data_IF_945186688299
#
_entry.id   IF_945186688299
#
_cell.length_a   1.000
_cell.length_b   1.000
_cell.length_c   1.000
_cell.angle_alpha   90.00
_cell.angle_beta   90.00
_cell.angle_gamma   90.00
#
_symmetry.space_group_name_H-M   'P 1'
#
loop_
_entity.id
_entity.type
_entity.pdbx_description
1 polymer ?
#
# COMPACT_ATOMS: atom_id res chain seq x y z
N UNK A 1 0.76 72.07 69.95
CA UNK A 1 -0.70 71.72 69.37
C UNK A 1 -0.80 72.13 67.49
N UNK A 2 -0.93 70.36 67.36
CA UNK A 2 -1.98 70.35 66.07
C UNK A 2 -1.63 68.82 65.68
N UNK A 3 -2.79 67.93 65.89
CA UNK A 3 -3.02 66.87 65.93
C UNK A 3 -3.08 66.57 64.50
N UNK A 4 -2.15 65.35 63.62
CA UNK A 4 -2.78 64.80 62.56
C UNK A 4 -2.89 63.77 63.02
N UNK A 5 -4.04 63.06 61.84
CA UNK A 5 -5.19 61.94 61.69
C UNK A 5 -4.49 61.32 61.11
N UNK A 6 -3.80 60.05 61.22
CA UNK A 6 -3.25 59.01 60.00
C UNK A 6 -4.87 58.26 59.47
N UNK A 7 -4.94 58.41 58.62
CA UNK A 7 -6.16 57.34 57.48
C UNK A 7 -5.25 56.28 57.10
N UNK A 8 -5.62 54.96 57.61
CA UNK A 8 -5.32 53.76 56.89
C UNK A 8 -6.27 53.20 56.02
N UNK A 9 -6.15 53.33 54.48
CA UNK A 9 -6.36 52.78 53.60
C UNK A 9 -6.42 51.52 53.44
N UNK A 10 -7.05 50.52 53.85
CA UNK A 10 -7.32 48.87 53.64
C UNK A 10 -7.79 48.79 52.11
N UNK A 11 -6.76 48.18 51.39
CA UNK A 11 -7.00 47.50 49.93
C UNK A 11 -7.35 46.31 49.73
N UNK A 12 -8.71 45.86 49.85
CA UNK A 12 -9.01 44.79 49.94
C UNK A 12 -8.36 44.01 48.44
N UNK A 13 -7.74 42.96 48.46
CA UNK A 13 -7.15 41.93 47.26
C UNK A 13 -8.53 41.14 46.83
N UNK A 14 -9.63 41.47 45.85
CA UNK A 14 -10.20 40.67 45.40
C UNK A 14 -9.73 39.55 44.33
N UNK A 15 -9.71 37.95 44.79
CA UNK A 15 -9.38 37.18 43.93
C UNK A 15 -9.83 36.96 42.82
N UNK A 16 -9.28 37.29 41.25
CA UNK A 16 -9.51 36.96 39.97
C UNK A 16 -9.93 35.42 40.10
N UNK A 17 -11.15 34.97 40.43
CA UNK A 17 -11.64 33.57 39.12
C UNK A 17 -11.33 33.78 37.87
N UNK A 18 -9.82 33.41 37.24
CA UNK A 18 -10.12 33.03 35.48
C UNK A 18 -10.78 32.11 35.35
N UNK A 19 -12.00 31.95 35.06
CA UNK A 19 -12.72 31.25 33.97
C UNK A 19 -12.07 30.89 33.30
N UNK A 20 -11.30 29.56 32.91
CA UNK A 20 -10.92 28.93 31.49
C UNK A 20 -12.11 28.53 31.21
N UNK A 21 -12.59 29.16 30.27
CA UNK A 21 -13.32 29.09 29.07
C UNK A 21 -12.68 27.55 28.33
N UNK A 22 -12.55 26.29 28.83
CA UNK A 22 -12.34 25.11 28.07
C UNK A 22 -13.17 25.09 26.59
N UNK A 23 -13.13 25.60 25.71
CA UNK A 23 -13.27 25.63 24.58
C UNK A 23 -13.34 24.41 23.95
N UNK A 24 -14.52 23.33 24.79
CA UNK A 24 -15.21 22.55 23.69
C UNK A 24 -14.94 22.67 22.24
N UNK A 25 -14.21 22.16 21.44
CA UNK A 25 -14.17 22.26 19.89
C UNK A 25 -15.82 21.49 19.67
N UNK A 26 -16.52 22.36 19.09
CA UNK A 26 -17.37 21.49 18.53
C UNK A 26 -16.79 20.58 17.23
N UNK A 27 -17.23 19.15 17.92
CA UNK A 27 -16.75 17.98 17.29
C UNK A 27 -17.44 18.17 16.00
N UNK A 28 -17.61 18.38 15.01
CA UNK A 28 -18.00 18.34 13.47
C UNK A 28 -18.04 17.33 12.96
N UNK A 29 -18.93 17.07 11.90
CA UNK A 29 -19.73 15.51 11.59
C UNK A 29 -18.54 15.19 11.78
N UNK A 30 -18.11 13.86 11.62
CA UNK A 30 -17.32 12.95 10.79
C UNK A 30 -16.72 13.33 9.84
N UNK A 31 -15.59 12.69 9.21
CA UNK A 31 -14.91 12.55 8.00
C UNK A 31 -15.10 11.58 7.61
N UNK A 32 -15.60 11.37 6.25
CA UNK A 32 -15.96 10.49 5.71
C UNK A 32 -15.00 9.41 4.72
N UNK A 33 -14.20 8.73 4.82
CA UNK A 33 -12.96 8.55 3.93
C UNK A 33 -13.77 6.79 3.09
N UNK A 34 -13.75 6.93 1.85
CA UNK A 34 -14.21 5.22 1.38
C UNK A 34 -12.76 4.73 0.71
N UNK A 35 -12.08 3.53 1.66
CA UNK A 35 -10.80 3.29 1.09
C UNK A 35 -11.00 1.59 -0.26
N UNK A 36 -11.06 1.72 -1.51
CA UNK A 36 -11.34 1.08 -2.01
C UNK A 36 -10.52 0.68 -3.17
N UNK A 37 -9.76 -0.86 -2.59
CA UNK A 37 -8.69 -1.48 -3.17
C UNK A 37 -8.91 -2.27 -4.38
N UNK A 38 -7.83 -3.05 -5.16
CA UNK A 38 -7.90 -4.18 -6.23
C UNK A 38 -8.91 -5.12 -5.85
N UNK A 39 -8.70 -5.61 -4.54
CA UNK A 39 -9.58 -6.76 -4.66
C UNK A 39 -9.46 -7.13 -2.70
N UNK A 40 -10.27 -7.94 -2.82
CA UNK A 40 -9.92 -8.57 -1.30
C UNK A 40 -9.24 -9.30 -1.45
N UNK A 41 -7.80 -9.03 -0.45
CA UNK A 41 -6.60 -9.55 0.22
C UNK A 41 -6.04 -9.20 1.33
N UNK A 42 -4.84 -10.15 1.75
CA UNK A 42 -4.65 -9.43 3.32
C UNK A 42 -3.70 -8.98 3.30
N UNK A 43 -3.32 -8.44 2.38
CA UNK A 43 -2.24 -7.05 1.89
C UNK A 43 -2.80 -5.64 2.08
N UNK A 44 -3.99 -5.72 1.85
CA UNK A 44 -4.89 -4.83 2.34
C UNK A 44 -5.41 -4.43 3.64
N UNK A 45 -5.58 -5.50 4.36
CA UNK A 45 -5.79 -5.68 5.94
C UNK A 45 -4.76 -4.87 6.68
N UNK A 46 -3.25 -4.88 6.39
CA UNK A 46 -2.25 -4.27 6.61
C UNK A 46 -2.03 -2.44 5.83
N UNK A 47 -2.84 -2.04 4.83
CA UNK A 47 -3.01 -1.09 4.88
C UNK A 47 -3.56 -0.26 4.89
N UNK A 48 -5.34 -1.01 5.50
CA UNK A 48 -6.30 -0.42 6.34
C UNK A 48 -5.96 -0.26 7.89
N UNK A 49 -5.00 -1.20 8.52
CA UNK A 49 -4.33 -1.04 9.96
C UNK A 49 -3.54 0.49 9.49
N UNK A 50 -2.55 0.89 8.98
CA UNK A 50 -2.21 2.18 8.65
C UNK A 50 -3.20 3.29 8.51
N UNK A 51 -4.27 3.06 7.83
CA UNK A 51 -5.19 3.76 7.57
C UNK A 51 -5.90 3.97 8.44
N UNK A 52 -6.40 3.50 9.22
CA UNK A 52 -6.80 3.49 10.99
C UNK A 52 -6.21 4.29 11.94
N UNK A 53 -4.68 3.86 11.92
CA UNK A 53 -3.97 5.05 12.93
C UNK A 53 -3.60 6.43 12.17
N UNK A 54 -3.45 6.61 11.15
CA UNK A 54 -3.45 8.15 10.48
C UNK A 54 -5.26 8.70 10.84
N UNK A 55 -6.31 8.07 10.86
CA UNK A 55 -7.66 8.48 11.19
C UNK A 55 -8.16 8.43 12.85
N UNK A 56 -7.17 7.85 13.65
CA UNK A 56 -6.76 8.21 15.06
C UNK A 56 -5.97 9.74 15.33
N UNK A 57 -5.28 9.66 14.51
CA UNK A 57 -4.33 10.98 14.40
C UNK A 57 -4.82 11.94 14.08
N UNK A 58 -5.98 11.94 12.76
CA UNK A 58 -6.47 12.87 12.67
C UNK A 58 -7.82 13.63 13.77
N UNK A 59 -8.71 12.68 14.16
CA UNK A 59 -9.29 12.37 15.07
C UNK A 59 -9.06 13.27 16.36
N UNK A 60 -7.67 12.91 17.04
CA UNK A 60 -7.45 13.09 17.90
C UNK A 60 -6.71 14.84 18.07
N UNK A 61 -6.07 15.19 16.52
CA UNK A 61 -5.33 16.28 16.60
C UNK A 61 -6.55 17.34 16.37
N UNK A 62 -7.66 16.81 15.54
CA UNK A 62 -8.66 17.92 15.14
C UNK A 62 -9.65 17.76 16.13
N UNK A 63 -9.99 16.90 16.78
CA UNK A 63 -11.36 16.70 17.81
C UNK A 63 -12.38 16.11 16.87
N UNK A 64 -12.31 16.43 15.69
CA UNK A 64 -12.99 15.61 14.24
C UNK A 64 -13.35 14.09 13.79
N UNK A 65 -14.16 12.63 14.09
CA UNK A 65 -13.88 11.95 14.01
C UNK A 65 -14.13 11.44 12.85
N UNK A 66 -13.02 10.73 12.66
CA UNK A 66 -12.77 10.11 11.28
C UNK A 66 -13.45 8.38 10.71
N UNK A 67 -14.28 8.32 9.90
CA UNK A 67 -14.34 7.32 9.72
C UNK A 67 -14.08 6.72 8.23
N UNK A 68 -13.65 5.42 7.99
CA UNK A 68 -12.56 5.25 6.80
C UNK A 68 -13.74 3.65 6.50
N UNK A 69 -14.50 3.59 5.92
CA UNK A 69 -14.98 2.76 4.82
C UNK A 69 -14.55 2.04 3.94
N UNK A 70 -14.39 0.44 3.97
CA UNK A 70 -13.55 -0.35 3.07
C UNK A 70 -14.55 -0.92 2.05
N UNK A 71 -14.10 -0.64 1.02
CA UNK A 71 -15.33 -1.43 -0.09
C UNK A 71 -14.35 -2.02 -1.01
N UNK A 72 -14.22 -3.63 -1.25
CA UNK A 72 -13.19 -4.12 -2.30
C UNK A 72 -14.45 -4.95 -3.30
N UNK A 73 -13.94 -5.33 -4.47
CA UNK A 73 -14.47 -6.23 -5.64
C UNK A 73 -13.57 -7.54 -4.57
N UNK A 74 -14.45 -8.49 -5.17
CA UNK A 74 -14.10 -9.91 -4.53
C UNK A 74 -13.43 -10.14 -5.07
N UNK A 75 -13.30 -10.21 -6.43
CA UNK A 75 -12.22 -10.65 -7.48
C UNK A 75 -11.63 -9.35 -8.26
N UNK A 76 -10.29 -9.53 -8.79
CA UNK A 76 -9.64 -8.82 -9.25
C UNK A 76 -9.81 -7.95 -10.93
N UNK A 77 -11.51 -7.68 -10.62
CA UNK A 77 -12.36 -7.10 -11.80
C UNK A 77 -12.90 -5.70 -11.89
N UNK A 78 -12.02 -5.07 -13.17
CA UNK A 78 -12.15 -3.41 -13.60
C UNK A 78 -13.65 -2.66 -13.31
N UNK A 79 -14.45 -3.90 -14.03
CA UNK A 79 -15.98 -3.04 -13.93
C UNK A 79 -16.27 -3.35 -12.53
N UNK A 80 -16.17 -4.10 -11.67
CA UNK A 80 -17.00 -4.34 -10.56
C UNK A 80 -16.02 -3.22 -9.95
N UNK A 81 -14.84 -3.12 -10.01
CA UNK A 81 -13.65 -1.52 -8.99
C UNK A 81 -14.88 -0.38 -9.51
N UNK A 82 -14.99 -0.27 -10.80
CA UNK A 82 -15.61 1.15 -10.95
C UNK A 82 -17.11 1.26 -10.57
N UNK A 83 -18.00 0.10 -10.48
CA UNK A 83 -19.41 -0.04 -9.79
C UNK A 83 -18.88 0.52 -8.21
N UNK A 84 -17.96 0.40 -7.74
CA UNK A 84 -17.47 0.29 -6.32
C UNK A 84 -17.62 2.07 -5.76
N UNK A 85 -16.70 2.36 -7.04
CA UNK A 85 -16.54 4.02 -7.09
C UNK A 85 -17.60 4.36 -7.04
N UNK A 86 -18.28 4.39 -8.24
CA UNK A 86 -19.02 5.04 -8.50
C UNK A 86 -20.34 4.89 -8.15
N UNK A 87 -20.65 4.33 -6.70
CA UNK A 87 -21.54 4.25 -5.54
C UNK A 87 -20.78 4.52 -4.65
N UNK A 88 -19.70 4.92 -4.15
CA UNK A 88 -19.08 5.81 -3.04
C UNK A 88 -18.92 7.28 -3.57
N UNK A 89 -18.65 7.64 -5.00
CA UNK A 89 -19.36 8.87 -5.54
C UNK A 89 -20.56 9.38 -4.64
N UNK A 90 -21.77 8.58 -5.00
CA UNK A 90 -23.09 8.97 -4.94
C UNK A 90 -23.08 9.26 -3.35
N UNK A 91 -22.20 8.67 -2.80
CA UNK A 91 -22.35 8.84 -0.87
C UNK A 91 -21.66 10.51 -0.33
N UNK A 92 -21.09 11.13 -1.82
CA UNK A 92 -20.25 12.09 -1.11
C UNK A 92 -19.40 12.08 0.01
N UNK A 93 -18.56 11.37 0.03
CA UNK A 93 -17.11 11.02 0.86
C UNK A 93 -16.57 12.58 0.87
N UNK A 94 -15.78 12.32 2.22
CA UNK A 94 -15.03 13.34 2.62
C UNK A 94 -13.59 13.28 1.19
N UNK A 95 -13.34 11.97 1.02
CA UNK A 95 -12.61 11.59 -0.10
C UNK A 95 -12.35 9.96 -0.30
N UNK A 96 -11.91 9.78 -1.51
CA UNK A 96 -11.85 8.60 -2.13
C UNK A 96 -10.02 8.24 -2.01
N UNK A 97 -9.67 7.17 -1.17
CA UNK A 97 -8.34 6.01 -1.40
C UNK A 97 -8.21 4.85 -2.07
N UNK A 98 -7.92 5.16 -3.24
CA UNK A 98 -8.10 4.08 -4.44
C UNK A 98 -6.31 3.23 -4.73
N UNK A 99 -6.86 1.92 -5.06
CA UNK A 99 -5.76 1.56 -5.16
C UNK A 99 -6.30 0.35 -7.16
N UNK A 100 -6.16 0.99 -8.22
CA UNK A 100 -6.18 1.01 -9.10
C UNK A 100 -5.80 -0.27 -9.66
N UNK A 101 -7.12 -1.04 -10.45
CA UNK A 101 -6.57 -2.30 -11.47
C UNK A 101 -6.17 -2.12 -12.46
N UNK A 102 -6.85 -0.68 -13.15
CA UNK A 102 -6.45 -0.47 -14.52
C UNK A 102 -6.55 1.13 -14.78
N UNK A 103 -5.64 2.10 -14.85
CA UNK A 103 -5.49 3.28 -14.87
C UNK A 103 -6.46 4.08 -15.56
N UNK A 104 -6.33 3.32 -17.20
CA UNK A 104 -7.14 3.55 -18.12
C UNK A 104 -8.81 3.24 -18.20
N UNK A 105 -9.11 1.91 -17.42
CA UNK A 105 -10.26 1.11 -17.30
C UNK A 105 -11.24 2.05 -16.29
N UNK A 106 -10.49 2.35 -15.29
CA UNK A 106 -11.12 3.32 -14.05
C UNK A 106 -10.88 4.49 -13.99
N UNK A 107 -10.54 5.28 -15.39
CA UNK A 107 -10.87 6.88 -15.60
C UNK A 107 -12.03 7.08 -15.44
N UNK A 108 -12.55 6.58 -15.99
CA UNK A 108 -14.46 7.55 -16.38
C UNK A 108 -14.98 7.55 -14.76
N UNK A 109 -14.75 6.13 -13.68
CA UNK A 109 -15.20 6.57 -12.58
C UNK A 109 -15.08 7.56 -12.02
N UNK A 110 -13.18 7.65 -11.78
CA UNK A 110 -12.52 8.85 -11.44
C UNK A 110 -12.48 10.52 -11.94
N UNK A 111 -12.82 10.40 -12.91
CA UNK A 111 -13.57 11.89 -13.59
C UNK A 111 -14.81 12.11 -13.50
N UNK A 112 -15.96 10.69 -12.93
CA UNK A 112 -16.56 11.39 -12.31
C UNK A 112 -16.86 12.22 -10.93
N UNK A 113 -15.96 11.13 -9.85
CA UNK A 113 -15.65 11.87 -8.87
C UNK A 113 -14.94 12.89 -8.70
N UNK A 114 -14.47 13.75 -9.91
CA UNK A 114 -13.30 14.89 -10.28
C UNK A 114 -13.96 15.50 -10.58
N UNK A 115 -15.28 15.61 -11.30
CA UNK A 115 -16.15 16.43 -11.31
C UNK A 115 -17.51 16.57 -10.06
N UNK A 116 -17.31 15.91 -9.36
CA UNK A 116 -17.96 16.18 -7.98
C UNK A 116 -17.23 17.08 -6.96
N UNK A 117 -15.97 17.20 -7.72
CA UNK A 117 -15.17 17.88 -6.68
C UNK A 117 -14.58 16.93 -5.29
N UNK A 118 -14.82 15.31 -5.40
CA UNK A 118 -14.04 14.71 -4.24
C UNK A 118 -12.81 14.57 -4.36
N UNK A 119 -12.53 14.54 -3.14
CA UNK A 119 -10.98 14.63 -3.00
C UNK A 119 -10.16 13.25 -3.23
N UNK A 120 -9.45 12.95 -3.82
CA UNK A 120 -8.95 11.33 -4.39
C UNK A 120 -7.45 11.16 -3.98
N UNK A 121 -6.73 9.91 -3.76
CA UNK A 121 -5.53 9.81 -3.78
C UNK A 121 -5.49 8.22 -4.06
N UNK A 122 -4.21 8.19 -4.45
CA UNK A 122 -4.20 6.67 -4.88
C UNK A 122 -2.99 6.06 -3.91
N UNK A 123 -3.20 5.34 -3.79
CA UNK A 123 -2.00 4.32 -3.47
C UNK A 123 -1.80 2.85 -3.65
N UNK A 124 -0.14 2.10 -3.29
CA UNK A 124 -0.12 1.52 -4.33
C UNK A 124 0.17 1.26 -5.99
N UNK A 125 -0.82 2.35 -6.57
CA UNK A 125 -1.07 2.63 -8.37
C UNK A 125 -0.62 3.75 -8.24
N UNK A 126 -0.54 4.42 -9.55
CA UNK A 126 -0.57 5.42 -10.69
C UNK A 126 -1.51 5.87 -10.80
N UNK A 127 -1.84 7.36 -10.48
CA UNK A 127 -2.99 8.23 -10.92
C UNK A 127 -3.27 7.93 -12.79
N UNK A 128 -4.45 7.88 -13.29
CA UNK A 128 -4.80 7.91 -14.63
C UNK A 128 -3.57 9.38 -15.18
N UNK A 129 -3.10 9.19 -16.41
CA UNK A 129 -2.31 10.57 -16.51
C UNK A 129 -2.87 12.05 -16.90
N UNK A 130 -2.63 13.02 -16.40
CA UNK A 130 -3.10 14.03 -16.88
C UNK A 130 -4.08 14.66 -15.49
N UNK A 131 -4.27 13.86 -14.49
CA UNK A 131 -4.99 14.18 -13.39
C UNK A 131 -4.44 14.10 -11.94
N UNK A 132 -4.72 15.29 -11.10
CA UNK A 132 -3.76 15.76 -10.34
C UNK A 132 -4.08 15.41 -8.84
N UNK A 133 -3.52 14.15 -8.86
CA UNK A 133 -4.11 13.63 -8.09
C UNK A 133 -2.49 12.79 -6.89
N UNK A 134 -2.50 12.75 -5.57
CA UNK A 134 -1.58 12.29 -4.81
C UNK A 134 -1.22 10.92 -5.36
N UNK A 135 -0.22 10.39 -5.62
CA UNK A 135 -0.37 8.69 -5.93
C UNK A 135 0.98 8.44 -4.31
N UNK A 136 0.89 7.56 -3.52
CA UNK A 136 1.55 7.04 -2.28
C UNK A 136 1.64 5.66 -2.40
N UNK A 137 3.34 5.34 -2.55
CA UNK A 137 3.36 3.89 -2.96
C UNK A 137 5.43 3.84 -2.65
N UNK A 138 5.86 2.67 -2.94
CA UNK A 138 6.78 2.62 -3.11
C UNK A 138 7.48 2.77 -4.56
N UNK A 139 9.13 2.77 -4.75
CA UNK A 139 9.18 2.94 -6.26
C UNK A 139 8.95 1.38 -6.95
N UNK A 140 8.18 1.05 -7.87
CA UNK A 140 7.56 -0.25 -8.22
C UNK A 140 9.12 -0.32 -8.96
N UNK A 141 9.42 0.32 -9.67
CA UNK A 141 10.65 -0.42 -10.40
C UNK A 141 12.37 -0.31 -9.57
N UNK A 142 12.45 0.21 -8.37
CA UNK A 142 13.09 -0.27 -7.52
C UNK A 142 12.76 -0.93 -6.94
N UNK A 143 11.92 -1.72 -6.34
CA UNK A 143 10.93 -2.83 -6.15
C UNK A 143 11.15 -4.45 -6.87
N UNK A 144 10.79 -3.75 -7.55
CA UNK A 144 11.45 -5.26 -8.74
C UNK A 144 12.69 -5.16 -9.12
N UNK A 145 13.30 -4.19 -9.30
CA UNK A 145 15.00 -4.41 -9.46
C UNK A 145 15.63 -4.88 -8.16
N UNK A 146 15.12 -4.14 -6.56
CA UNK A 146 15.68 -5.05 -5.61
C UNK A 146 15.79 -6.72 -5.75
N UNK A 147 14.57 -6.65 -6.37
CA UNK A 147 14.22 -8.39 -5.96
C UNK A 147 14.93 -8.99 -6.95
N UNK A 148 14.97 -8.78 -8.05
CA UNK A 148 15.68 -9.64 -9.40
C UNK A 148 17.17 -9.65 -8.70
N UNK A 149 17.83 -8.22 -8.44
CA UNK A 149 18.98 -8.12 -8.37
C UNK A 149 19.36 -9.28 -7.27
N UNK A 150 18.52 -9.29 -6.28
CA UNK A 150 18.59 -10.37 -5.15
C UNK A 150 18.39 -11.73 -5.50
N UNK A 151 17.62 -12.15 -6.38
CA UNK A 151 17.51 -13.63 -7.08
C UNK A 151 19.14 -13.62 -7.78
N UNK A 152 19.23 -12.76 -8.85
CA UNK A 152 20.43 -12.91 -9.82
C UNK A 152 21.16 -13.14 -8.60
N UNK A 153 22.09 -12.14 -7.96
CA UNK A 153 23.35 -12.79 -7.26
C UNK A 153 23.23 -14.00 -5.91
N UNK A 154 22.16 -15.00 -6.26
CA UNK A 154 21.42 -15.49 -5.01
C UNK A 154 21.74 -17.02 -6.29
N UNK A 155 21.75 -16.81 -7.64
CA UNK A 155 21.53 -17.88 -8.86
C UNK A 155 23.17 -18.41 -9.03
N UNK A 156 23.73 -16.80 -8.79
CA UNK A 156 25.13 -16.53 -9.63
C UNK A 156 24.95 -16.24 -10.81
N UNK A 157 23.97 -15.36 -10.99
CA UNK A 157 23.52 -14.70 -12.23
C UNK A 157 23.70 -15.53 -13.56
N UNK A 158 22.92 -16.99 -13.47
CA UNK A 158 22.99 -17.67 -14.60
C UNK A 158 22.00 -18.97 -14.29
N UNK A 159 21.47 -19.30 -15.36
CA UNK A 159 20.20 -20.28 -15.17
C UNK A 159 18.98 -19.97 -15.60
N UNK A 160 18.16 -20.83 -15.47
CA UNK A 160 16.47 -20.15 -15.98
C UNK A 160 15.73 -19.94 -14.55
N UNK A 161 15.33 -18.82 -14.82
CA UNK A 161 14.36 -17.93 -13.32
C UNK A 161 13.06 -17.70 -14.25
N UNK A 162 12.07 -17.94 -13.40
CA UNK A 162 10.12 -17.05 -13.82
C UNK A 162 9.88 -16.02 -13.14
N UNK A 163 8.88 -15.38 -13.65
CA UNK A 163 8.54 -14.06 -13.11
C UNK A 163 7.19 -14.55 -12.49
N UNK A 164 6.41 -14.32 -11.69
CA UNK A 164 4.87 -14.40 -11.38
C UNK A 164 4.41 -13.08 -11.22
N UNK A 165 3.87 -12.61 -12.50
CA UNK A 165 2.52 -11.36 -12.60
C UNK A 165 1.56 -12.07 -11.86
N UNK A 166 1.00 -11.26 -11.20
CA UNK A 166 -0.36 -10.65 -10.38
C UNK A 166 -1.48 -10.32 -11.64
N UNK A 167 -1.94 -8.83 -11.95
CA UNK A 167 -2.91 -8.62 -12.55
C UNK A 167 -1.93 -7.75 -13.38
N UNK A 168 -2.29 -8.22 -15.10
CA UNK A 168 -1.45 -7.68 -16.12
C UNK A 168 -1.66 -6.47 -16.44
N UNK A 169 -2.83 -5.44 -16.15
CA UNK A 169 -3.36 -4.29 -16.35
C UNK A 169 -3.22 -3.19 -15.04
N UNK A 170 -2.75 -3.88 -14.23
CA UNK A 170 -2.60 -3.26 -13.02
C UNK A 170 -0.67 -2.30 -13.17
N UNK A 171 -0.95 -1.06 -12.83
CA UNK A 171 0.57 -0.47 -13.44
C UNK A 171 1.98 -0.50 -12.63
N UNK A 172 1.70 -0.81 -11.33
CA UNK A 172 2.58 -1.30 -10.18
C UNK A 172 3.04 -2.68 -10.36
N UNK A 173 2.32 -3.71 -10.69
CA UNK A 173 2.36 -5.24 -11.52
C UNK A 173 3.56 -4.65 -12.76
N UNK A 174 2.92 -4.69 -13.43
CA UNK A 174 3.34 -4.33 -14.73
C UNK A 174 4.81 -3.60 -15.23
N UNK A 175 5.12 -2.05 -14.11
CA UNK A 175 6.56 -2.27 -13.79
C UNK A 175 7.28 -2.47 -13.24
N UNK A 176 7.12 -3.34 -12.47
CA UNK A 176 7.86 -4.34 -11.04
C UNK A 176 8.38 -5.28 -12.66
N UNK A 177 7.57 -6.07 -13.01
CA UNK A 177 7.68 -7.42 -14.12
C UNK A 177 8.95 -6.66 -15.14
N UNK A 178 8.76 -5.06 -15.94
CA UNK A 178 9.61 -4.97 -16.87
C UNK A 178 10.66 -4.48 -16.08
N UNK A 179 11.15 -3.96 -14.89
CA UNK A 179 12.21 -4.07 -14.51
C UNK A 179 13.13 -5.16 -14.02
N UNK A 180 12.45 -6.40 -13.30
CA UNK A 180 13.11 -7.65 -13.10
C UNK A 180 13.57 -7.78 -14.76
N UNK A 181 12.03 -7.99 -15.37
CA UNK A 181 13.12 -8.26 -17.05
C UNK A 181 14.32 -7.95 -17.63
N UNK A 182 14.55 -6.31 -17.38
CA UNK A 182 15.64 -5.20 -17.59
C UNK A 182 16.91 -6.22 -16.65
N UNK A 183 16.68 -6.11 -15.13
CA UNK A 183 17.70 -6.82 -14.60
C UNK A 183 18.31 -7.85 -15.39
N UNK A 184 17.10 -8.88 -15.09
CA UNK A 184 18.01 -10.48 -15.59
C UNK A 184 18.49 -10.37 -17.26
N UNK A 185 18.25 -8.98 -17.77
CA UNK A 185 18.91 -9.22 -19.47
C UNK A 185 20.43 -8.75 -19.52
N UNK A 186 20.81 -7.93 -18.37
CA UNK A 186 22.39 -7.32 -17.84
C UNK A 186 23.00 -8.54 -18.05
N UNK A 187 22.25 -9.84 -17.63
CA UNK A 187 23.26 -11.35 -17.44
C UNK A 187 23.05 -12.39 -18.71
N UNK A 188 24.35 -12.44 -19.50
CA UNK A 188 23.48 -13.11 -20.44
C UNK A 188 23.45 -14.72 -20.41
N UNK A 189 24.38 -15.41 -19.40
CA UNK A 189 23.66 -16.51 -18.68
C UNK A 189 22.05 -17.10 -18.26
N UNK A 190 21.42 -16.00 -17.82
CA UNK A 190 20.25 -15.64 -17.30
C UNK A 190 19.05 -15.82 -18.02
N UNK A 191 18.33 -16.78 -18.19
CA UNK A 191 17.05 -16.85 -18.97
C UNK A 191 15.98 -16.63 -18.45
N UNK A 192 14.91 -15.44 -18.38
CA UNK A 192 13.47 -15.73 -18.03
C UNK A 192 12.45 -16.65 -18.81
N UNK A 193 12.48 -18.23 -18.26
CA UNK A 193 12.08 -19.13 -19.27
C UNK A 193 10.45 -18.82 -19.48
N UNK A 194 9.67 -18.50 -18.52
CA UNK A 194 8.44 -18.47 -18.36
C UNK A 194 7.80 -17.22 -16.96
N UNK A 195 6.93 -16.74 -17.68
CA UNK A 195 5.99 -15.84 -16.78
C UNK A 195 4.52 -16.30 -16.62
N UNK A 196 4.10 -16.84 -15.57
CA UNK A 196 3.02 -17.25 -14.60
C UNK A 196 2.28 -15.72 -14.62
N UNK A 197 0.82 -16.09 -14.23
CA UNK A 197 -0.25 -14.97 -14.49
C UNK A 197 -1.18 -15.38 -13.18
N UNK A 198 -1.28 -14.97 -11.90
CA UNK A 198 -2.12 -15.10 -10.63
C UNK A 198 -3.51 -14.42 -10.25
N UNK A 199 -3.67 -13.27 -10.95
CA UNK A 199 -4.76 -11.97 -11.14
C UNK A 199 -4.29 -11.94 -9.17
N UNK A 200 -3.55 -11.55 -8.25
CA UNK A 200 -3.55 -11.59 -7.08
C UNK A 200 -4.65 -12.54 -6.16
N UNK A 201 -4.38 -14.11 -6.78
CA UNK A 201 -4.74 -15.18 -6.12
C UNK A 201 -3.89 -16.17 -5.56
N UNK A 202 -3.36 -16.56 -4.02
CA UNK A 202 -2.90 -17.30 -3.78
C UNK A 202 -2.92 -18.63 -4.12
N UNK A 203 -3.92 -19.48 -4.63
CA UNK A 203 -3.79 -20.42 -4.94
C UNK A 203 -4.08 -20.75 -6.43
N UNK A 204 -4.01 -19.65 -7.55
CA UNK A 204 -3.33 -19.51 -8.79
C UNK A 204 -1.62 -19.40 -8.69
N UNK A 205 -1.61 -18.24 -8.11
CA UNK A 205 -0.05 -18.56 -8.18
C UNK A 205 0.60 -20.01 -7.78
N UNK A 206 0.11 -20.79 -6.77
CA UNK A 206 0.59 -22.03 -6.64
C UNK A 206 0.24 -22.88 -7.93
N UNK A 207 -0.55 -22.92 -8.26
CA UNK A 207 -0.90 -23.94 -9.29
C UNK A 207 -0.09 -23.24 -10.74
N UNK A 208 0.14 -22.23 -10.95
CA UNK A 208 1.21 -21.72 -11.97
C UNK A 208 2.35 -22.30 -11.86
N UNK A 209 2.93 -21.82 -10.57
CA UNK A 209 4.15 -22.16 -9.87
C UNK A 209 4.35 -23.86 -10.39
N UNK A 210 3.36 -24.35 -9.57
CA UNK A 210 4.14 -25.92 -9.52
C UNK A 210 3.66 -26.32 -11.43
N UNK A 211 3.12 -25.77 -12.28
CA UNK A 211 2.88 -26.15 -13.80
C UNK A 211 4.26 -25.95 -14.44
N UNK A 212 4.70 -24.15 -14.07
CA UNK A 212 6.22 -24.09 -14.86
C UNK A 212 7.21 -25.04 -14.18
N UNK A 213 7.33 -25.19 -12.78
CA UNK A 213 8.37 -25.93 -12.70
C UNK A 213 8.60 -27.03 -12.99
N UNK A 214 7.77 -28.17 -13.35
CA UNK A 214 7.16 -29.41 -13.88
C UNK A 214 7.59 -28.96 -15.38
N UNK A 215 7.30 -28.12 -16.42
CA UNK A 215 7.66 -27.83 -17.42
C UNK A 215 8.99 -27.42 -17.82
N UNK A 216 9.44 -26.66 -16.47
CA UNK A 216 11.31 -26.20 -16.61
C UNK A 216 11.83 -26.83 -15.42
N UNK A 217 12.28 -28.19 -15.79
CA UNK A 217 13.20 -29.17 -14.70
C UNK A 217 14.56 -28.29 -13.97
N UNK A 218 14.97 -27.37 -14.86
CA UNK A 218 16.45 -26.65 -14.52
C UNK A 218 15.86 -25.50 -13.89
N UNK A 219 14.69 -25.04 -13.36
CA UNK A 219 14.65 -23.49 -13.30
C UNK A 219 15.28 -23.14 -11.52
N UNK A 220 15.86 -22.22 -11.94
CA UNK A 220 16.78 -21.93 -10.56
C UNK A 220 16.15 -20.86 -9.04
N UNK A 221 15.60 -20.12 -10.34
CA UNK A 221 14.91 -19.31 -9.55
C UNK A 221 12.99 -18.26 -9.91
N UNK A 222 12.69 -17.54 -8.81
CA UNK A 222 11.92 -17.04 -9.37
C UNK A 222 11.42 -15.47 -8.35
N UNK A 223 11.01 -14.33 -9.43
CA UNK A 223 10.40 -13.54 -8.73
C UNK A 223 9.40 -13.12 -8.78
N UNK A 224 8.27 -12.31 -7.90
CA UNK A 224 6.94 -11.84 -8.28
C UNK A 224 6.21 -10.67 -8.47
N UNK A 225 5.65 -9.89 -8.79
CA UNK A 225 4.78 -8.35 -9.16
C UNK A 225 3.65 -7.96 -8.35
N UNK A 226 3.71 -9.18 -7.32
CA UNK A 226 2.31 -8.54 -6.35
C UNK A 226 2.87 -9.78 -4.78
N UNK A 227 1.81 -9.39 -4.14
CA UNK A 227 1.63 -10.23 -2.36
C UNK A 227 1.57 -11.58 -2.24
N UNK A 228 0.52 -11.91 -3.36
CA UNK A 228 -0.44 -13.22 -3.61
C UNK A 228 1.02 -14.76 -4.46
N UNK A 229 1.52 -13.40 -5.25
CA UNK A 229 2.63 -14.71 -6.47
C UNK A 229 3.33 -15.15 -5.27
N UNK A 230 4.41 -14.16 -4.78
CA UNK A 230 5.67 -15.13 -3.34
C UNK A 230 4.83 -16.22 -2.64
N UNK A 231 3.69 -15.95 -2.16
CA UNK A 231 3.16 -17.51 -1.53
C UNK A 231 2.87 -18.30 -1.94
N UNK A 232 2.10 -18.52 -3.12
CA UNK A 232 1.70 -19.55 -4.03
C UNK A 232 3.20 -20.14 -4.60
N UNK A 233 4.16 -19.36 -4.60
CA UNK A 233 5.30 -20.22 -4.70
C UNK A 233 5.77 -21.07 -4.04
N UNK A 234 6.42 -20.03 -2.97
CA UNK A 234 6.94 -21.08 -1.84
C UNK A 234 5.98 -22.13 -1.38
N UNK A 235 4.90 -22.26 -1.26
CA UNK A 235 4.05 -23.55 -1.36
C UNK A 235 4.26 -24.58 -2.31
N UNK A 236 4.06 -23.99 -3.55
CA UNK A 236 4.67 -25.02 -4.64
C UNK A 236 6.17 -25.45 -4.61
N UNK A 237 7.45 -25.14 -4.44
CA UNK A 237 8.28 -24.83 -3.54
C UNK A 237 8.37 -26.27 -2.64
N UNK A 238 7.94 -26.17 -1.70
CA UNK A 238 7.87 -26.51 -0.73
C UNK A 238 7.40 -28.33 -1.11
N UNK A 239 6.45 -28.28 -1.61
CA UNK A 239 5.12 -29.04 -2.12
C UNK A 239 6.07 -30.00 -3.16
N UNK A 240 6.88 -29.23 -3.89
CA UNK A 240 7.39 -29.60 -4.71
C UNK A 240 9.05 -30.79 -4.48
N UNK A 241 9.16 -30.34 -3.44
CA UNK A 241 10.67 -30.87 -2.73
C UNK A 241 11.99 -30.37 -3.24
N UNK A 242 11.26 -28.84 -3.55
CA UNK A 242 12.85 -28.04 -4.21
C UNK A 242 13.24 -26.80 -3.68
N UNK A 243 12.75 -26.78 -2.57
CA UNK A 243 13.05 -26.12 -0.96
C UNK A 243 15.04 -26.28 -1.32
N UNK A 244 15.74 -25.31 -0.85
CA UNK A 244 16.74 -25.18 -1.37
C UNK A 244 17.26 -25.12 -2.58
N UNK A 245 16.77 -25.73 -3.60
CA UNK A 245 17.22 -26.13 -5.08
C UNK A 245 16.36 -24.74 -5.77
N UNK A 246 15.44 -24.66 -5.77
CA UNK A 246 14.58 -23.21 -6.60
C UNK A 246 14.64 -22.52 -5.57
N UNK A 247 15.63 -21.24 -6.09
CA UNK A 247 15.76 -20.03 -5.16
C UNK A 247 14.31 -19.29 -5.13
N UNK A 248 13.85 -18.05 -4.39
CA UNK A 248 12.63 -17.23 -4.22
C UNK A 248 12.93 -16.08 -3.48
N UNK A 249 12.68 -14.77 -4.27
CA UNK A 249 12.76 -13.57 -4.20
C UNK A 249 11.10 -13.17 -3.77
N UNK A 250 10.73 -12.74 -3.01
CA UNK A 250 9.13 -12.15 -3.65
C UNK A 250 8.81 -11.01 -2.90
N UNK A 251 8.03 -10.24 -3.17
CA UNK A 251 7.87 -8.94 -2.47
C UNK A 251 6.39 -9.34 -1.22
N UNK A 252 6.83 -8.19 -0.25
CA UNK A 252 6.17 -7.58 0.88
C UNK A 252 6.06 -8.28 2.04
N UNK A 253 5.06 -8.02 2.59
CA UNK A 253 5.83 -8.73 4.04
C UNK A 253 4.35 -9.26 4.62
N UNK A 254 3.25 -10.05 3.52
CA UNK A 254 2.16 -11.10 4.12
C UNK A 254 3.16 -12.33 5.54
N UNK A 255 2.13 -12.20 6.46
CA UNK A 255 2.73 -13.42 7.33
C UNK A 255 2.97 -14.58 6.74
N UNK A 256 2.18 -15.45 5.71
CA UNK A 256 2.46 -16.40 4.99
C UNK A 256 4.30 -16.57 4.64
N UNK A 257 4.26 -14.81 3.83
CA UNK A 257 5.37 -14.95 3.24
C UNK A 257 6.82 -14.43 4.23
N UNK A 258 6.13 -14.04 5.46
CA UNK A 258 7.38 -13.89 6.78
C UNK A 258 7.46 -15.58 6.90
N UNK A 259 6.65 -16.21 6.99
CA UNK A 259 6.84 -17.67 7.49
C UNK A 259 7.61 -18.39 6.32
N UNK A 260 7.29 -17.90 5.06
CA UNK A 260 8.16 -18.97 4.04
C UNK A 260 9.70 -18.65 4.17
N UNK A 261 10.29 -17.31 4.32
CA UNK A 261 11.40 -16.78 5.11
C UNK A 261 12.07 -17.74 6.34
N UNK A 262 11.48 -17.80 7.02
CA UNK A 262 11.57 -18.53 8.35
C UNK A 262 12.16 -19.56 8.24
N UNK A 263 11.01 -20.26 7.44
CA UNK A 263 11.28 -21.87 7.13
C UNK A 263 12.06 -22.13 6.35
N UNK A 264 12.89 -21.17 5.34
CA UNK A 264 13.73 -21.62 4.65
C UNK A 264 13.24 -21.66 3.39
N UNK A 265 12.44 -21.93 3.02
CA UNK A 265 11.70 -21.88 1.90
C UNK A 265 12.39 -20.91 0.84
N UNK A 266 11.99 -19.46 1.09
CA UNK A 266 11.86 -18.24 0.40
C UNK A 266 12.86 -17.52 0.69
N UNK A 267 14.19 -16.98 0.17
CA UNK A 267 15.26 -16.39 0.78
C UNK A 267 15.01 -15.02 1.13
N UNK A 268 14.42 -14.30 0.65
CA UNK A 268 13.74 -12.94 1.17
C UNK A 268 12.63 -12.44 0.42
N UNK A 269 12.04 -11.38 0.87
CA UNK A 269 11.03 -10.70 0.23
C UNK A 269 11.20 -8.98 0.09
N UNK A 270 11.27 -8.40 -0.70
CA UNK A 270 10.98 -6.63 -1.02
C UNK A 270 10.04 -6.18 -1.05
N UNK A 271 9.42 -5.90 0.51
CA UNK A 271 8.41 -4.97 1.02
C UNK A 271 7.86 -3.63 1.00
N UNK A 272 6.84 -2.99 0.32
CA UNK A 272 6.48 -1.72 0.12
C UNK A 272 5.59 -1.21 0.86
N UNK A 273 5.59 -1.64 2.50
CA UNK A 273 5.71 -0.95 3.76
C UNK A 273 4.05 -0.70 3.44
N UNK A 274 3.14 -1.62 3.33
CA UNK A 274 1.57 -1.20 3.58
C UNK A 274 1.13 -0.49 4.76
N UNK A 275 1.51 -0.54 5.35
CA UNK A 275 0.76 -0.03 6.65
C UNK A 275 1.21 1.35 6.09
N UNK A 276 2.30 2.17 6.21
CA UNK A 276 2.86 3.23 5.59
C UNK A 276 2.07 3.97 4.30
N UNK A 277 1.42 2.98 3.35
CA UNK A 277 0.82 3.06 2.40
C UNK A 277 -0.28 4.00 2.39
N UNK A 278 -1.51 2.87 3.66
CA UNK A 278 -2.23 3.01 3.80
C UNK A 278 -2.59 4.73 4.97
N UNK A 279 -1.54 4.62 5.73
CA UNK A 279 -1.53 6.00 6.51
C UNK A 279 -1.20 7.41 5.92
N UNK A 280 -0.28 7.34 4.91
CA UNK A 280 -0.18 8.36 4.15
C UNK A 280 -1.15 8.94 2.94
N UNK A 281 -1.49 7.97 2.56
CA UNK A 281 -2.90 7.71 1.63
C UNK A 281 -4.14 8.88 2.66
N UNK A 282 -4.74 8.12 3.58
CA UNK A 282 -5.64 9.01 4.54
C UNK A 282 -5.44 10.32 4.59
N UNK A 283 -3.99 10.93 4.75
CA UNK A 283 -3.60 11.67 5.15
C UNK A 283 -3.66 12.76 4.23
N UNK A 284 -2.95 12.23 3.05
CA UNK A 284 -3.08 12.96 1.95
C UNK A 284 -5.15 13.35 1.18
N UNK A 285 -5.21 12.50 1.41
CA UNK A 285 -7.16 12.43 1.42
C UNK A 285 -7.62 13.72 2.17
N UNK A 286 -7.17 13.23 3.60
CA UNK A 286 -7.71 14.33 4.21
C UNK A 286 -6.85 16.03 4.35
N UNK A 287 -5.81 15.84 4.18
CA UNK A 287 -5.01 17.22 3.66
C UNK A 287 -5.75 18.00 2.38
N UNK A 288 -6.21 17.37 1.25
CA UNK A 288 -7.05 17.70 0.19
C UNK A 288 -8.32 18.00 0.40
N UNK A 289 -8.99 17.62 1.28
CA UNK A 289 -10.14 17.58 1.68
C UNK A 289 -10.33 18.59 2.59
N UNK A 290 -9.51 19.46 3.17
CA UNK A 290 -8.87 20.46 3.92
C UNK A 290 -8.36 22.02 2.68
N UNK A 291 -8.34 21.50 1.39
CA UNK A 291 -8.23 22.98 0.27
C UNK A 291 -6.50 22.80 0.00
N UNK A 292 -5.68 21.68 1.04
CA UNK A 292 -3.76 21.68 0.71
C UNK A 292 -3.85 21.63 -0.37
N UNK A 293 -2.94 22.07 -0.67
CA UNK A 293 -1.87 21.14 -1.71
C UNK A 293 -0.67 20.07 -1.03
N UNK A 294 -0.76 18.98 -1.79
CA UNK A 294 -0.38 17.88 -1.52
C UNK A 294 0.79 17.60 -2.43
N UNK A 295 1.95 16.50 -2.26
CA UNK A 295 2.72 16.43 -3.22
C UNK A 295 2.10 15.68 -4.20
N UNK A 296 2.78 15.65 -5.05
CA UNK A 296 2.54 14.63 -6.50
C UNK A 296 2.44 13.09 -6.23
N UNK A 297 3.81 12.95 -5.56
CA UNK A 297 4.18 11.24 -5.10
C UNK A 297 4.47 11.30 -3.79
N UNK A 298 3.94 10.52 -2.72
CA UNK A 298 4.83 10.38 -1.72
C UNK A 298 5.26 8.66 -1.38
N UNK A 299 6.62 8.93 -1.81
CA UNK A 299 7.64 7.23 -1.18
C UNK A 299 7.63 7.10 0.25
N UNK A 300 6.56 5.82 0.30
CA UNK A 300 6.71 5.09 1.36
C UNK A 300 8.12 4.34 1.75
N UNK A 301 9.00 4.10 0.75
CA UNK A 301 10.29 3.23 1.04
C UNK A 301 9.98 1.87 0.76
N UNK A 302 11.11 0.98 0.51
CA UNK A 302 11.42 -0.48 0.64
C UNK A 302 12.19 -0.91 1.34
N UNK A 303 11.67 -2.12 2.17
CA UNK A 303 12.47 -2.98 2.50
C UNK A 303 12.88 -4.35 2.57
N UNK A 304 13.75 -4.36 2.45
CA UNK A 304 14.53 -5.75 1.98
C UNK A 304 14.40 -6.90 3.65
N UNK A 305 13.48 -7.44 3.84
CA UNK A 305 12.75 -8.86 4.88
C UNK A 305 14.35 -9.57 4.37
N UNK A 306 14.78 -10.50 5.40
CA UNK A 306 15.38 -11.58 5.02
C UNK A 306 15.46 -12.49 6.54
N UNK A 307 15.98 -13.75 6.56
CA UNK A 307 15.73 -14.42 8.17
C UNK A 307 16.82 -13.70 9.24
N UNK A 308 17.37 -12.35 8.92
CA UNK A 308 18.32 -11.89 10.00
C UNK A 308 17.58 -10.50 10.02
N UNK A 309 16.32 -9.92 9.42
CA UNK A 309 16.05 -8.59 9.29
C UNK A 309 14.40 -8.79 10.81
N UNK A 310 13.92 -10.42 10.24
CA UNK A 310 12.13 -10.53 10.86
C UNK A 310 12.66 -10.86 12.19
#
# INVERSE_FOLDING_TARGET
MKTAFAFAAMLAAAPALSSGVACAAESGAPLHFVLIPKTVHPWFDKAMTGAKAAGDMITKATGRPVEIEYRAPQTADVSSQNDIIERAVATHPDGLILDLLDEKGNRAAMDEAADQKIPMTVFDSLPPEGMDITAVGADFCEQGTMAAERLANLVGKKGEVAIMMGVPTAPNHTLRAECEKKVFAKYPDMKVVATGIDNDSIETAQKQASAIMQAHPDLVGWVACDASGPVGIGQAIREGGKTGKVKEVGLDNLNDMIQLIKDGVAESSASSRPEMQGYWAVISAWQKAMGQKTPKYIDTGIDLLTSKTL
#
